data_IF_759219999959
#
_entry.id   IF_759219999959
#
_cell.length_a   1.000
_cell.length_b   1.000
_cell.length_c   1.000
_cell.angle_alpha   90.00
_cell.angle_beta   90.00
_cell.angle_gamma   90.00
#
_symmetry.space_group_name_H-M   'P 1'
#
loop_
_entity.id
_entity.type
_entity.pdbx_description
1 polymer ?
#
# COMPACT_ATOMS: atom_id res chain seq x y z
N UNK A 1 -18.81 37.00 7.87
CA UNK A 1 -19.47 35.52 8.74
C UNK A 1 -18.99 34.22 7.97
N UNK A 2 -18.50 33.79 9.21
CA UNK A 2 -18.01 32.46 8.65
C UNK A 2 -19.05 31.19 8.68
N UNK A 3 -19.38 31.08 7.56
CA UNK A 3 -20.57 30.09 7.35
C UNK A 3 -19.70 28.54 8.28
N UNK A 4 -20.76 28.09 8.99
CA UNK A 4 -20.71 26.84 9.62
C UNK A 4 -20.93 25.53 8.61
N UNK A 5 -19.29 25.18 8.39
CA UNK A 5 -19.26 24.04 7.37
C UNK A 5 -19.89 22.99 7.54
N UNK A 6 -20.83 22.43 6.70
CA UNK A 6 -21.41 21.04 6.32
C UNK A 6 -20.38 20.19 6.78
N UNK A 7 -21.76 18.98 7.98
CA UNK A 7 -20.75 17.58 8.13
C UNK A 7 -19.73 17.01 7.01
N UNK A 8 -20.73 17.05 6.21
CA UNK A 8 -19.72 15.94 4.76
C UNK A 8 -19.06 16.96 4.24
N UNK A 9 -18.88 18.40 4.38
CA UNK A 9 -17.58 19.13 3.42
C UNK A 9 -16.32 19.12 4.73
N UNK A 10 -16.52 18.45 6.33
CA UNK A 10 -15.71 18.76 7.29
C UNK A 10 -15.04 17.13 7.53
N UNK A 11 -16.10 16.08 6.75
CA UNK A 11 -15.26 14.68 7.09
C UNK A 11 -14.29 13.99 6.56
N UNK A 12 -13.82 14.87 5.09
CA UNK A 12 -12.36 14.48 4.90
C UNK A 12 -11.23 14.92 5.53
N UNK A 13 -11.65 15.59 6.40
CA UNK A 13 -10.83 16.62 7.39
C UNK A 13 -10.51 15.73 8.36
N UNK A 14 -11.87 15.19 9.29
CA UNK A 14 -11.75 13.88 10.29
C UNK A 14 -11.52 12.68 9.63
N UNK A 15 -11.54 12.19 8.38
CA UNK A 15 -10.53 10.93 8.31
C UNK A 15 -9.14 11.24 7.97
N UNK A 16 -8.33 12.18 7.30
CA UNK A 16 -7.08 12.66 7.21
C UNK A 16 -6.44 12.60 8.64
N UNK A 17 -7.28 13.66 9.85
CA UNK A 17 -6.68 13.12 11.01
C UNK A 17 -6.69 12.35 11.65
N UNK A 18 -8.16 11.22 11.34
CA UNK A 18 -7.85 9.16 11.91
C UNK A 18 -6.58 8.79 11.39
N UNK A 19 -6.15 8.71 9.90
CA UNK A 19 -4.95 8.34 9.13
C UNK A 19 -3.87 8.80 10.29
N UNK A 20 -3.77 10.06 10.01
CA UNK A 20 -2.33 10.67 10.98
C UNK A 20 -2.09 9.69 12.61
N UNK A 21 -3.56 9.98 12.87
CA UNK A 21 -3.11 9.29 14.34
C UNK A 21 -3.41 8.25 14.69
N UNK A 22 -4.16 7.09 13.70
CA UNK A 22 -3.50 5.97 13.99
C UNK A 22 -2.44 5.34 13.35
N UNK A 23 -1.52 6.03 12.36
CA UNK A 23 -0.32 6.32 11.73
C UNK A 23 0.66 6.10 12.99
N UNK A 24 0.55 7.15 13.48
CA UNK A 24 1.42 7.51 14.86
C UNK A 24 1.53 6.32 15.73
N UNK A 25 0.40 6.35 16.30
CA UNK A 25 0.13 5.51 17.67
C UNK A 25 -0.22 4.48 17.30
N UNK A 26 -0.57 3.43 16.51
CA UNK A 26 -1.43 2.14 16.40
C UNK A 26 -2.94 2.22 16.74
N UNK A 27 -3.44 1.29 16.38
CA UNK A 27 -4.83 0.71 16.83
C UNK A 27 -5.31 1.14 18.33
N UNK A 28 -4.95 0.29 19.02
CA UNK A 28 -5.50 0.53 20.72
C UNK A 28 -4.83 1.71 21.61
N UNK A 29 -3.21 2.36 21.28
CA UNK A 29 -2.70 3.63 22.03
C UNK A 29 -3.71 4.96 21.42
N UNK A 30 -4.22 4.86 20.38
CA UNK A 30 -4.90 5.93 19.56
C UNK A 30 -5.92 6.15 19.93
N UNK A 31 -6.42 7.53 21.05
CA UNK A 31 -7.96 7.20 21.16
C UNK A 31 -8.97 8.72 20.62
N UNK A 32 -9.92 8.49 20.28
CA UNK A 32 -11.12 9.53 20.19
C UNK A 32 -10.92 10.67 20.16
N UNK A 33 -10.51 11.02 21.54
CA UNK A 33 -10.09 12.64 21.74
C UNK A 33 -9.02 12.85 21.55
N UNK A 34 -8.01 12.18 20.71
CA UNK A 34 -6.48 13.04 20.19
C UNK A 34 -6.74 12.43 18.71
N UNK A 35 -7.74 12.24 17.91
CA UNK A 35 -8.72 12.26 16.63
C UNK A 35 -9.34 13.57 16.86
N UNK A 36 -10.18 13.46 17.23
CA UNK A 36 -10.67 14.91 17.86
C UNK A 36 -10.02 16.67 17.93
N UNK A 37 -8.85 16.19 18.39
CA UNK A 37 -8.17 17.26 18.82
C UNK A 37 -7.04 17.46 16.94
N UNK A 38 -6.84 16.71 16.48
CA UNK A 38 -6.41 16.46 15.35
C UNK A 38 -7.10 16.94 14.05
N UNK A 39 -8.13 16.79 13.93
CA UNK A 39 -9.48 17.29 13.84
C UNK A 39 -10.10 18.56 14.19
N UNK A 40 -9.51 19.53 15.37
CA UNK A 40 -10.08 20.75 15.48
C UNK A 40 -11.20 20.98 16.29
N UNK A 41 -11.81 19.55 16.53
CA UNK A 41 -13.01 19.26 17.17
C UNK A 41 -13.23 18.82 18.79
N UNK A 42 -14.06 19.28 19.16
CA UNK A 42 -14.35 18.37 20.69
C UNK A 42 -14.75 16.74 20.44
N UNK A 43 -14.60 15.67 21.27
CA UNK A 43 -14.43 14.28 20.96
C UNK A 43 -15.87 14.00 20.82
N UNK A 44 -16.94 14.98 21.65
CA UNK A 44 -18.35 14.96 21.43
C UNK A 44 -18.81 15.11 20.28
N UNK A 45 -18.54 16.02 19.19
CA UNK A 45 -18.41 16.30 18.00
C UNK A 45 -18.01 15.38 17.19
N UNK A 46 -16.60 14.59 17.16
CA UNK A 46 -16.48 13.56 16.34
C UNK A 46 -17.80 12.31 16.18
N UNK A 47 -18.14 12.31 17.34
CA UNK A 47 -19.20 11.15 17.20
C UNK A 47 -20.22 12.04 16.86
N UNK A 48 -20.43 12.77 16.26
CA UNK A 48 -21.46 13.06 15.08
C UNK A 48 -21.03 12.14 13.78
N UNK A 49 -19.93 12.26 13.46
CA UNK A 49 -19.02 11.49 12.24
C UNK A 49 -19.26 10.01 12.63
N UNK A 50 -19.14 9.30 13.32
CA UNK A 50 -18.84 8.21 13.25
C UNK A 50 -19.18 7.12 14.68
N UNK A 51 -19.93 6.14 14.82
CA UNK A 51 -20.17 5.60 16.17
C UNK A 51 -19.06 4.91 17.03
N UNK A 52 -17.88 4.62 16.57
CA UNK A 52 -17.15 3.86 17.17
C UNK A 52 -15.57 4.43 16.85
N UNK A 53 -14.53 3.87 17.48
CA UNK A 53 -13.59 3.67 17.22
C UNK A 53 -12.80 3.13 16.36
N UNK A 54 -13.72 1.88 16.33
CA UNK A 54 -13.59 0.76 15.11
C UNK A 54 -13.86 1.19 13.65
N UNK A 55 -15.30 1.64 13.93
CA UNK A 55 -15.53 2.42 12.93
C UNK A 55 -14.85 3.93 11.77
N UNK A 56 -14.00 4.53 12.97
CA UNK A 56 -13.48 5.41 12.04
C UNK A 56 -12.12 4.90 11.76
N UNK A 57 -11.35 4.16 12.25
CA UNK A 57 -10.26 3.08 11.77
C UNK A 57 -10.76 2.10 10.74
N UNK A 58 -11.80 1.78 10.81
CA UNK A 58 -12.15 1.22 9.36
C UNK A 58 -12.14 1.84 8.32
N UNK A 59 -13.03 3.43 8.17
CA UNK A 59 -12.91 4.22 7.33
C UNK A 59 -11.49 5.16 7.07
N UNK A 60 -10.98 4.93 7.68
CA UNK A 60 -9.39 5.55 7.97
C UNK A 60 -8.54 4.78 6.94
N UNK A 61 -8.55 3.31 7.09
CA UNK A 61 -8.23 2.21 6.35
C UNK A 61 -8.34 2.22 4.67
N UNK A 62 -9.45 2.32 4.75
CA UNK A 62 -10.47 2.23 3.14
C UNK A 62 -10.04 3.34 2.75
N UNK A 63 -9.30 4.81 3.30
CA UNK A 63 -9.32 6.38 2.81
C UNK A 63 -8.00 5.92 2.24
N UNK A 64 -7.42 5.62 3.28
CA UNK A 64 -5.74 5.60 2.69
C UNK A 64 -5.37 4.11 2.03
N UNK A 65 -6.42 3.15 1.72
CA UNK A 65 -6.45 2.56 0.78
C UNK A 65 -6.66 2.99 -0.68
N UNK A 66 -7.26 4.21 -1.06
CA UNK A 66 -7.76 4.71 -1.75
C UNK A 66 -9.03 3.58 -2.91
N UNK A 67 -9.47 2.65 -2.07
CA UNK A 67 -10.42 1.99 -2.43
C UNK A 67 -12.01 3.19 -2.10
N UNK A 68 -12.18 4.13 -4.00
CA UNK A 68 -13.15 4.63 -4.39
C UNK A 68 -14.35 3.81 -4.75
N UNK A 69 -14.30 2.90 -5.10
CA UNK A 69 -14.98 1.71 -5.52
C UNK A 69 -15.82 0.78 -4.46
N UNK A 70 -14.91 0.77 -3.12
CA UNK A 70 -15.58 -0.06 -2.41
C UNK A 70 -16.82 0.72 -1.91
N UNK A 71 -18.36 0.34 -1.45
CA UNK A 71 -19.21 1.05 -1.04
C UNK A 71 -18.92 1.77 0.07
N UNK A 72 -18.94 3.25 -0.75
CA UNK A 72 -18.33 4.22 0.57
C UNK A 72 -19.86 4.87 1.52
N UNK A 73 -20.02 5.00 2.34
CA UNK A 73 -21.05 5.64 3.38
C UNK A 73 -20.66 7.33 2.66
N UNK A 74 -20.08 7.07 2.57
CA UNK A 74 -19.56 8.97 2.89
C UNK A 74 -19.76 9.65 1.24
N UNK A 75 -20.12 8.57 0.42
CA UNK A 75 -21.18 9.36 -0.62
C UNK A 75 -22.25 10.32 -0.49
N UNK A 76 -22.32 10.92 -1.74
CA UNK A 76 -23.75 12.05 -1.82
C UNK A 76 -25.08 11.41 -1.19
N UNK A 77 -25.18 11.48 -0.34
CA UNK A 77 -26.47 10.99 0.93
C UNK A 77 -26.12 9.93 1.97
N UNK A 78 -24.97 9.99 2.12
CA UNK A 78 -24.68 9.17 3.42
C UNK A 78 -25.38 10.20 4.88
N UNK A 79 -25.77 9.44 5.78
CA UNK A 79 -26.34 10.05 7.07
C UNK A 79 -25.17 9.96 7.97
N UNK A 80 -25.03 10.80 8.73
CA UNK A 80 -23.98 10.45 10.25
C UNK A 80 -24.80 10.35 11.26
N UNK A 81 -24.65 9.86 12.34
CA UNK A 81 -23.38 9.25 11.79
C UNK A 81 -23.02 7.68 11.43
N UNK A 82 -21.51 7.71 10.80
CA UNK A 82 -21.70 6.82 9.75
C UNK A 82 -21.57 5.44 10.39
N UNK A 83 -21.72 4.39 10.15
CA UNK A 83 -22.16 3.17 10.66
C UNK A 83 -21.34 1.79 9.80
N UNK A 84 -19.63 2.35 9.68
CA UNK A 84 -18.84 1.17 9.16
C UNK A 84 -19.00 -0.39 9.23
N UNK A 85 -18.93 -1.47 7.95
CA UNK A 85 -18.79 -2.56 8.87
C UNK A 85 -17.76 -3.12 9.73
N UNK A 86 -18.08 -4.03 10.76
CA UNK A 86 -16.98 -4.18 11.60
C UNK A 86 -15.88 -4.42 10.68
N UNK A 87 -14.63 -4.18 11.76
CA UNK A 87 -13.18 -4.48 11.14
C UNK A 87 -13.25 -5.65 10.17
N UNK A 88 -13.62 -6.96 10.76
CA UNK A 88 -13.38 -8.29 10.12
C UNK A 88 -14.05 -8.57 8.66
N UNK A 89 -15.07 -7.86 8.82
CA UNK A 89 -15.70 -7.51 6.96
C UNK A 89 -15.20 -6.88 6.25
N UNK A 90 -14.67 -5.99 6.87
CA UNK A 90 -13.76 -5.01 5.81
C UNK A 90 -12.57 -5.25 5.13
N UNK A 91 -11.90 -6.29 6.38
CA UNK A 91 -10.85 -7.13 5.58
C UNK A 91 -11.08 -8.45 4.78
N UNK A 92 -12.19 -9.04 4.90
CA UNK A 92 -12.94 -9.76 3.38
C UNK A 92 -13.12 -8.93 2.66
N UNK A 93 -13.56 -7.78 2.36
CA UNK A 93 -13.84 -6.86 1.37
C UNK A 93 -12.20 -6.52 0.82
N UNK A 94 -11.21 -6.45 1.58
CA UNK A 94 -9.69 -5.70 1.30
C UNK A 94 -9.29 -6.81 0.43
N UNK A 95 -9.42 -8.52 0.87
CA UNK A 95 -9.25 -9.66 0.38
C UNK A 95 -9.29 -9.94 -1.06
N UNK A 96 -10.88 -10.00 -1.30
CA UNK A 96 -11.53 -10.16 -2.23
C UNK A 96 -11.54 -9.05 -3.03
N UNK A 97 -10.88 -7.33 -2.69
CA UNK A 97 -10.77 -7.32 -3.72
C UNK A 97 -9.23 -6.80 -4.48
N UNK A 98 -8.57 -7.02 -3.63
CA UNK A 98 -6.67 -7.14 -3.51
C UNK A 98 -7.01 -8.79 -4.21
N UNK A 99 -7.62 -9.47 -4.35
CA UNK A 99 -7.49 -10.86 -4.97
C UNK A 99 -8.57 -10.48 -6.71
N UNK A 100 -9.02 -9.89 -6.86
CA UNK A 100 -9.64 -9.42 -8.30
C UNK A 100 -8.99 -8.80 -8.71
N UNK A 101 -8.47 -7.07 -8.09
CA UNK A 101 -7.59 -6.37 -8.92
C UNK A 101 -5.88 -6.70 -8.94
N UNK A 102 -5.64 -7.84 -8.24
CA UNK A 102 -4.39 -8.02 -8.33
C UNK A 102 -3.91 -9.08 -9.27
N UNK A 103 -4.02 -8.92 -10.58
CA UNK A 103 -2.80 -8.81 -11.07
C UNK A 103 -2.30 -7.50 -11.57
N UNK A 104 -1.18 -7.00 -10.52
CA UNK A 104 -0.77 -6.06 -11.14
C UNK A 104 -0.52 -5.83 -12.90
N UNK A 105 -0.95 -4.68 -13.59
CA UNK A 105 -0.97 -4.39 -14.97
C UNK A 105 0.17 -5.28 -15.66
N UNK A 106 2.10 -5.00 -15.36
CA UNK A 106 2.73 -5.18 -15.94
C UNK A 106 3.23 -6.07 -15.12
N UNK A 107 2.91 -6.60 -14.43
CA UNK A 107 3.79 -8.07 -13.46
C UNK A 107 2.36 -9.33 -14.33
N UNK A 108 1.03 -8.96 -14.31
CA UNK A 108 -0.15 -10.13 -14.72
C UNK A 108 0.48 -9.84 -16.84
N UNK A 109 1.07 -9.40 -17.35
CA UNK A 109 0.95 -9.15 -18.57
C UNK A 109 2.48 -9.92 -18.64
N UNK A 110 3.13 -9.39 -18.22
CA UNK A 110 4.66 -10.14 -18.39
C UNK A 110 4.43 -11.98 -18.00
N UNK A 111 3.60 -12.33 -17.00
CA UNK A 111 3.23 -13.70 -16.66
C UNK A 111 2.13 -14.59 -17.73
N UNK A 112 1.61 -13.41 -18.28
CA UNK A 112 0.40 -14.44 -19.51
C UNK A 112 0.99 -14.05 -20.56
N UNK A 113 2.05 -12.93 -21.35
CA UNK A 113 2.71 -12.92 -22.34
C UNK A 113 3.57 -13.99 -22.84
N UNK A 114 4.30 -13.28 -23.84
CA UNK A 114 5.31 -14.48 -24.94
C UNK A 114 6.18 -13.82 -24.45
N UNK A 115 7.37 -14.12 -24.33
CA UNK A 115 8.74 -13.74 -24.14
C UNK A 115 9.22 -12.50 -24.37
N UNK A 116 9.68 -11.62 -23.82
CA UNK A 116 9.68 -10.25 -23.85
C UNK A 116 11.13 -9.95 -25.07
N UNK A 117 10.93 -9.12 -25.95
CA UNK A 117 12.47 -8.73 -26.74
C UNK A 117 12.86 -8.04 -26.27
N UNK A 118 12.63 -6.44 -24.90
CA UNK A 118 13.22 -6.24 -24.28
C UNK A 118 13.08 -6.67 -22.72
N UNK A 119 13.90 -7.50 -22.16
CA UNK A 119 13.81 -8.19 -20.51
C UNK A 119 14.09 -7.18 -19.84
N UNK A 120 14.80 -6.18 -20.48
CA UNK A 120 15.42 -5.16 -19.31
C UNK A 120 14.33 -4.12 -19.08
N UNK A 121 13.55 -3.51 -20.02
CA UNK A 121 12.27 -3.12 -20.28
C UNK A 121 10.80 -3.50 -19.43
N UNK A 122 10.99 -4.82 -19.55
CA UNK A 122 9.61 -5.76 -19.10
C UNK A 122 10.25 -5.43 -17.30
N UNK A 123 11.20 -5.89 -17.06
CA UNK A 123 11.64 -5.82 -16.09
C UNK A 123 11.25 -4.58 -14.81
N UNK A 124 11.94 -3.41 -15.69
CA UNK A 124 11.51 -2.29 -15.49
C UNK A 124 10.15 -1.70 -15.41
N UNK A 125 9.03 -2.18 -15.83
CA UNK A 125 7.96 -1.59 -15.85
C UNK A 125 7.32 -2.66 -14.74
N UNK A 126 7.59 -3.82 -14.44
CA UNK A 126 7.28 -4.95 -13.11
C UNK A 126 8.04 -3.69 -11.95
N UNK A 127 8.96 -3.14 -11.53
CA UNK A 127 9.45 -2.74 -10.77
C UNK A 127 8.86 -1.19 -10.53
N UNK A 128 8.57 -0.75 -11.34
CA UNK A 128 7.95 0.71 -11.54
C UNK A 128 6.61 0.59 -10.45
N UNK A 129 6.03 0.03 -11.81
CA UNK A 129 4.37 -0.88 -10.78
C UNK A 129 4.57 -0.95 -9.24
N UNK A 130 4.96 -2.25 -9.13
CA UNK A 130 5.41 -2.03 -7.85
C UNK A 130 5.75 -1.09 -6.55
N UNK A 131 6.83 -0.14 -7.08
CA UNK A 131 7.15 0.69 -6.35
C UNK A 131 6.18 1.95 -6.41
N UNK A 132 5.22 2.11 -7.76
CA UNK A 132 4.17 3.30 -7.50
C UNK A 132 3.18 2.73 -6.72
N UNK A 133 3.01 1.48 -6.55
CA UNK A 133 1.84 0.78 -5.23
C UNK A 133 2.16 1.04 -4.24
N UNK A 134 3.66 0.69 -3.63
CA UNK A 134 3.99 0.97 -2.11
C UNK A 134 4.02 2.60 -2.16
N UNK A 135 4.22 3.51 -3.01
CA UNK A 135 4.27 4.68 -2.45
C UNK A 135 2.72 4.71 -2.23
N UNK A 136 1.47 4.66 -2.89
CA UNK A 136 0.54 5.17 -3.21
C UNK A 136 -0.52 4.51 -2.10
N UNK A 137 -0.02 3.49 -1.40
CA UNK A 137 -0.88 2.58 -0.40
C UNK A 137 -0.12 2.95 1.20
N UNK A 138 0.73 3.84 1.01
CA UNK A 138 1.64 3.84 2.08
C UNK A 138 1.46 4.68 3.49
N UNK A 139 0.58 5.48 3.58
CA UNK A 139 -0.26 5.52 5.10
C UNK A 139 -0.65 4.32 5.44
N UNK A 140 -1.52 3.45 4.18
CA UNK A 140 -2.53 2.74 5.13
C UNK A 140 -2.08 1.20 5.48
N UNK A 141 -0.51 0.94 4.59
CA UNK A 141 0.26 -0.02 4.86
C UNK A 141 1.31 0.31 6.32
N UNK A 142 1.51 1.90 6.53
CA UNK A 142 2.31 2.01 7.62
C UNK A 142 0.85 2.13 8.74
N UNK A 143 -0.32 2.12 8.71
CA UNK A 143 -1.04 2.18 9.77
C UNK A 143 -1.72 0.35 10.24
N UNK A 144 -1.67 -0.10 9.08
CA UNK A 144 -1.72 -1.48 9.10
C UNK A 144 -0.60 -1.88 9.75
N UNK A 145 0.23 -1.81 9.56
CA UNK A 145 1.82 -2.30 10.07
C UNK A 145 2.09 -2.17 11.76
N UNK A 146 1.50 -0.65 12.17
CA UNK A 146 1.42 -0.49 13.47
C UNK A 146 0.57 -1.08 14.06
N UNK A 147 -0.27 -1.21 13.56
CA UNK A 147 -1.96 -2.05 14.17
C UNK A 147 -1.23 -3.59 14.41
N UNK A 148 -0.92 -4.18 13.49
CA UNK A 148 -0.68 -5.75 13.02
C UNK A 148 -0.07 -6.40 14.40
N UNK A 149 0.84 -5.29 15.07
CA UNK A 149 1.25 -5.80 16.36
C UNK A 149 0.41 -6.21 17.27
N UNK A 150 -0.71 -5.56 17.48
CA UNK A 150 -2.06 -5.38 18.30
C UNK A 150 -2.82 -6.17 17.99
N UNK A 151 -3.21 -6.14 16.72
CA UNK A 151 -4.74 -6.96 16.00
C UNK A 151 -4.00 -8.31 15.14
N UNK A 152 -4.13 -9.72 15.75
CA UNK A 152 -3.66 -10.05 14.41
C UNK A 152 -4.22 -10.37 13.45
N UNK A 153 -5.38 -9.70 13.13
CA UNK A 153 -6.02 -10.04 11.74
C UNK A 153 -5.72 -9.40 11.04
N UNK A 154 -5.22 -8.21 11.25
CA UNK A 154 -4.33 -7.12 10.49
C UNK A 154 -2.86 -7.56 9.91
N UNK A 155 -2.04 -8.54 11.31
CA UNK A 155 -0.85 -9.09 10.49
C UNK A 155 -1.29 -9.69 9.28
N UNK A 156 -2.67 -10.81 9.86
CA UNK A 156 -3.32 -12.25 8.97
C UNK A 156 -3.68 -11.19 7.62
N UNK A 157 -4.03 -10.68 7.67
CA UNK A 157 -4.67 -9.29 6.18
C UNK A 157 -2.87 -9.11 5.72
N UNK A 158 -1.81 -8.32 6.15
CA UNK A 158 -0.66 -8.11 5.94
C UNK A 158 -0.02 -9.01 5.10
N UNK A 159 0.49 -9.95 5.65
CA UNK A 159 1.17 -10.83 5.24
C UNK A 159 0.32 -11.93 4.70
N UNK A 160 -1.06 -12.83 4.39
CA UNK A 160 -1.21 -13.75 3.46
C UNK A 160 -2.14 -13.49 2.89
N UNK A 161 -2.57 -12.18 2.97
CA UNK A 161 -4.09 -11.58 1.90
C UNK A 161 -3.04 -10.14 1.24
N UNK A 162 -2.35 -9.86 1.29
CA UNK A 162 -0.97 -9.17 0.88
C UNK A 162 -0.08 -9.12 0.03
N UNK A 163 1.09 -9.50 1.20
CA UNK A 163 2.17 -9.74 0.42
C UNK A 163 2.54 -11.33 0.22
N UNK A 164 1.97 -12.69 0.36
CA UNK A 164 1.57 -13.55 -0.22
C UNK A 164 2.19 -13.46 -1.32
N UNK A 165 0.73 -13.93 -2.04
CA UNK A 165 0.33 -12.86 -3.49
C UNK A 165 1.44 -12.55 -4.43
N UNK A 166 1.66 -11.53 -4.10
CA UNK A 166 2.76 -10.44 -4.69
C UNK A 166 3.80 -11.24 -5.35
N UNK A 167 4.34 -11.75 -3.67
CA UNK A 167 5.72 -12.65 -3.50
C UNK A 167 5.73 -14.15 -4.28
N UNK A 168 4.63 -14.07 -4.45
CA UNK A 168 4.41 -15.74 -5.10
C UNK A 168 4.63 -15.19 -6.62
N UNK A 169 3.49 -14.67 -7.33
CA UNK A 169 3.49 -13.93 -8.58
C UNK A 169 5.13 -13.46 -9.15
N UNK A 170 5.70 -12.86 -8.16
CA UNK A 170 6.82 -12.02 -8.92
C UNK A 170 7.75 -13.12 -8.56
N UNK A 171 7.84 -14.38 -7.99
CA UNK A 171 8.50 -15.61 -7.81
C UNK A 171 8.19 -16.15 -9.39
N UNK A 172 6.72 -16.37 -9.52
CA UNK A 172 6.81 -17.18 -11.08
C UNK A 172 7.83 -16.45 -12.03
N UNK A 173 7.28 -15.37 -12.14
CA UNK A 173 7.93 -13.98 -12.66
C UNK A 173 9.44 -14.10 -13.77
N UNK A 174 9.94 -14.17 -11.76
CA UNK A 174 11.43 -14.44 -12.42
C UNK A 174 11.78 -15.83 -12.20
N UNK A 175 11.19 -16.67 -11.93
CA UNK A 175 12.07 -18.04 -12.20
C UNK A 175 11.50 -18.54 -13.97
N UNK A 176 10.17 -17.84 -14.07
CA UNK A 176 10.33 -18.13 -15.60
C UNK A 176 11.09 -17.51 -16.79
N UNK A 177 11.13 -15.95 -16.39
CA UNK A 177 12.46 -15.49 -17.09
C UNK A 177 13.93 -16.16 -17.22
N UNK A 178 13.94 -16.50 -15.93
CA UNK A 178 15.49 -17.29 -15.81
C UNK A 178 15.77 -18.29 -16.08
N UNK A 179 14.73 -19.35 -16.52
CA UNK A 179 14.40 -20.81 -17.45
C UNK A 179 14.66 -19.92 -18.80
N UNK A 180 14.33 -18.97 -19.36
CA UNK A 180 14.34 -18.99 -20.73
C UNK A 180 15.40 -17.97 -21.14
N UNK A 181 16.49 -18.16 -20.20
CA UNK A 181 17.87 -17.25 -20.19
C UNK A 181 17.43 -15.75 -20.53
N UNK A 182 16.47 -14.57 -19.96
CA UNK A 182 16.07 -12.94 -19.95
C UNK A 182 16.38 -12.68 -18.77
N UNK A 183 16.52 -13.55 -17.51
CA UNK A 183 17.02 -12.68 -16.32
C UNK A 183 18.04 -13.84 -15.83
N UNK A 184 18.64 -13.11 -14.81
CA UNK A 184 20.10 -14.20 -14.40
C UNK A 184 19.48 -15.43 -13.33
N UNK A 185 19.96 -16.20 -13.28
CA UNK A 185 19.66 -17.39 -12.74
C UNK A 185 20.50 -17.10 -11.00
N UNK A 186 19.68 -17.27 -10.54
CA UNK A 186 20.11 -16.91 -8.52
C UNK A 186 19.88 -18.31 -7.79
N UNK A 187 20.58 -18.17 -6.87
CA UNK A 187 20.53 -19.50 -6.02
C UNK A 187 19.16 -19.42 -5.48
N UNK A 188 18.08 -18.80 -4.99
CA UNK A 188 16.81 -19.41 -4.67
C UNK A 188 15.83 -17.90 -5.21
N UNK A 189 14.95 -18.18 -5.95
CA UNK A 189 14.07 -17.08 -6.87
C UNK A 189 12.88 -16.50 -6.09
N UNK A 190 12.65 -17.29 -4.72
CA UNK A 190 11.80 -17.10 -3.57
C UNK A 190 12.65 -15.75 -2.81
N UNK A 191 13.65 -15.96 -2.66
CA UNK A 191 14.63 -15.25 -2.02
C UNK A 191 14.93 -14.27 -2.74
N UNK A 192 15.79 -13.95 -4.18
CA UNK A 192 15.40 -13.34 -4.96
C UNK A 192 14.41 -12.63 -4.94
N UNK A 193 12.97 -12.56 -5.29
CA UNK A 193 11.66 -12.29 -4.87
C UNK A 193 11.10 -11.38 -3.92
N UNK A 194 11.82 -11.99 -3.03
CA UNK A 194 11.47 -11.37 -1.68
C UNK A 194 12.56 -10.48 -1.11
N UNK A 195 13.70 -10.21 -1.73
CA UNK A 195 14.73 -9.40 -2.20
C UNK A 195 14.54 -7.81 -2.56
N UNK A 196 13.95 -8.26 -4.17
CA UNK A 196 13.17 -6.77 -4.73
C UNK A 196 12.25 -6.55 -3.87
N UNK A 197 10.83 -7.47 -3.76
CA UNK A 197 10.21 -6.59 -2.47
C UNK A 197 10.22 -5.79 -1.91
N UNK A 198 11.29 -6.39 -0.68
CA UNK A 198 11.95 -5.47 0.30
C UNK A 198 12.89 -4.10 0.25
N UNK A 199 13.49 -4.28 -0.94
CA UNK A 199 13.98 -3.20 -2.14
C UNK A 199 13.18 -2.67 -2.32
N UNK A 200 12.54 -2.71 -2.83
CA UNK A 200 11.21 -1.54 -3.07
C UNK A 200 10.56 -0.76 -2.23
N UNK A 201 9.77 -2.00 -1.57
CA UNK A 201 9.17 -0.96 -0.25
C UNK A 201 9.68 -0.41 0.80
N UNK A 202 11.65 -0.34 1.21
CA UNK A 202 11.98 0.08 1.50
C UNK A 202 12.34 1.78 0.91
N UNK A 203 12.41 1.54 -0.01
CA UNK A 203 12.99 2.92 -1.01
C UNK A 203 11.83 3.85 -1.23
N UNK A 204 10.35 3.19 -1.47
CA UNK A 204 9.10 3.94 -1.34
C UNK A 204 8.61 3.80 -0.39
N UNK A 205 8.37 3.37 1.19
CA UNK A 205 7.73 3.69 2.21
C UNK A 205 8.49 3.68 3.00
N UNK A 206 9.83 3.00 3.42
CA UNK A 206 10.68 2.98 5.24
C UNK A 206 10.94 4.14 5.20
N UNK A 207 12.07 4.60 4.07
CA UNK A 207 12.96 5.19 3.92
C UNK A 207 12.30 7.16 4.74
N UNK A 208 11.11 7.00 4.79
CA UNK A 208 10.59 8.42 4.81
C UNK A 208 10.39 8.26 6.43
N UNK A 209 10.60 7.26 6.93
CA UNK A 209 10.66 6.90 8.91
C UNK A 209 12.42 7.37 9.11
N UNK A 210 13.05 6.87 7.62
CA UNK A 210 14.49 6.92 8.12
C UNK A 210 15.28 8.13 8.12
N UNK A 211 16.05 8.37 9.33
CA UNK A 211 16.41 9.97 8.89
C UNK A 211 17.30 10.17 8.02
N UNK A 212 18.07 9.32 7.13
CA UNK A 212 19.04 9.41 6.41
C UNK A 212 18.39 9.43 4.73
N UNK A 213 17.42 8.44 4.92
CA UNK A 213 16.37 7.66 3.63
C UNK A 213 15.98 8.69 3.35
N UNK A 214 14.95 10.13 4.56
CA UNK A 214 14.16 10.79 4.32
C UNK A 214 14.55 12.15 3.27
N UNK A 215 15.91 12.35 3.29
CA UNK A 215 16.67 13.18 2.34
C UNK A 215 16.59 12.91 0.91
N UNK A 216 16.32 11.45 0.44
CA UNK A 216 16.29 11.24 -1.13
C UNK A 216 15.19 11.46 -1.62
N UNK A 217 15.35 12.34 -2.50
CA UNK A 217 13.59 12.56 -3.47
C UNK A 217 13.01 11.07 -3.85
N UNK A 218 11.82 11.57 -4.06
CA UNK A 218 11.07 10.54 -4.00
C UNK A 218 11.31 9.64 -5.55
N UNK A 219 11.79 10.80 -7.16
CA UNK A 219 12.28 10.21 -8.16
C UNK A 219 13.74 9.53 -8.17
N UNK A 220 14.65 10.06 -7.47
CA UNK A 220 15.74 9.62 -7.01
C UNK A 220 15.67 7.97 -6.42
N UNK A 221 14.95 8.27 -5.35
CA UNK A 221 14.81 6.99 -4.47
C UNK A 221 14.21 5.62 -5.63
N UNK A 222 13.40 6.23 -6.51
CA UNK A 222 12.74 4.82 -7.65
C UNK A 222 13.85 4.50 -8.30
N UNK A 223 14.21 5.23 -9.45
CA UNK A 223 15.11 5.60 -9.92
C UNK A 223 16.11 4.39 -9.48
N UNK A 224 16.59 4.94 -8.36
CA UNK A 224 17.91 3.95 -7.82
C UNK A 224 17.92 2.66 -7.29
N UNK A 225 16.44 2.20 -6.64
CA UNK A 225 16.12 0.89 -6.71
C UNK A 225 15.53 0.32 -7.93
N UNK A 226 15.30 0.74 -8.82
CA UNK A 226 14.62 -0.40 -10.19
C UNK A 226 16.13 -0.22 -10.76
N UNK A 227 17.41 0.89 -11.38
CA UNK A 227 18.57 0.72 -11.86
C UNK A 227 19.19 -0.35 -11.51
N UNK A 228 19.47 -0.12 -9.67
CA UNK A 228 19.76 -1.68 -9.28
C UNK A 228 19.56 -3.00 -9.61
N UNK A 229 18.61 -3.23 -9.20
CA UNK A 229 17.82 -4.17 -9.71
C UNK A 229 17.45 -5.07 -11.15
N UNK A 230 17.64 -3.67 -11.94
CA UNK A 230 17.92 -4.40 -13.53
C UNK A 230 19.44 -4.79 -13.73
N UNK A 231 20.65 -4.10 -13.35
CA UNK A 231 21.44 -4.20 -13.15
C UNK A 231 21.88 -5.70 -12.70
N UNK A 232 21.57 -6.10 -11.42
CA UNK A 232 21.47 -7.06 -10.61
C UNK A 232 20.77 -8.03 -11.44
N UNK A 233 19.68 -8.57 -12.05
CA UNK A 233 18.95 -9.22 -12.77
C UNK A 233 18.91 -9.57 -14.09
N UNK A 234 19.38 -8.58 -14.73
CA UNK A 234 19.45 -9.13 -16.23
C UNK A 234 20.59 -9.12 -16.60
N UNK A 235 21.23 -10.21 -17.70
CA UNK A 235 22.50 -10.67 -17.88
C UNK A 235 23.16 -9.27 -18.72
N UNK A 236 24.35 -9.22 -18.75
CA UNK A 236 25.11 -8.09 -18.96
C UNK A 236 25.10 -8.01 -20.51
N UNK A 237 24.78 -8.94 -21.15
CA UNK A 237 24.77 -9.02 -22.66
C UNK A 237 23.38 -8.64 -23.36
N UNK A 238 22.09 -8.28 -22.21
CA UNK A 238 21.03 -7.93 -23.17
C UNK A 238 20.42 -6.49 -22.34
N UNK A 239 21.37 -5.96 -21.96
CA UNK A 239 21.31 -4.88 -20.79
C UNK A 239 21.62 -3.70 -22.55
N UNK A 240 22.04 -4.30 -23.10
CA UNK A 240 21.94 -3.45 -24.72
C UNK A 240 22.24 -1.75 -24.11
N UNK A 241 23.67 -0.94 -24.18
CA UNK A 241 23.96 0.23 -24.07
C UNK A 241 23.21 1.11 -23.34
N UNK A 242 22.81 0.34 -22.26
CA UNK A 242 22.21 1.21 -20.78
C UNK A 242 23.80 1.30 -20.29
N UNK A 243 24.75 2.22 -20.56
CA UNK A 243 25.59 2.97 -19.91
C UNK A 243 25.55 4.15 -19.29
#
# INVERSE_FOLDING_TARGET
MSGKRSAHERFPEVISAAVRVFTHDGYRAARMSDVARAAGLSEAALYRYVESKEGLFVLAIRHALLLEDMPSEDGPGAEFPLKPPPLSRMLLEVREFVAAEVPFGALAAALAGPEPGDPAAELEAVMRELFSLETQTREAADMIERSARELPELADLLNTGLREPVLAALTGYLGSRALSGKLRTTPDTAATARLVLETLTWFARHRHSDPYGAAIPDGLAEDTAVDALIHALVPAKLLGGRE
#
